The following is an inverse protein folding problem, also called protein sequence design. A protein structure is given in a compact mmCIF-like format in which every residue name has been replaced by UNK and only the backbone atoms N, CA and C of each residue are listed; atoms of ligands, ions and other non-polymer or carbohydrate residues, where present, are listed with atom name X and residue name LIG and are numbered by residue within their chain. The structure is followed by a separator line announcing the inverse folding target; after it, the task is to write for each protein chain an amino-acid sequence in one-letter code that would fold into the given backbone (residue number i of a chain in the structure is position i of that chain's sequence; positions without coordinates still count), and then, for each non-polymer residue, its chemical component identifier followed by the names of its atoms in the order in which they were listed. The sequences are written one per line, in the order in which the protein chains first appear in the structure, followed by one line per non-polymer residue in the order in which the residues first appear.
data_IF_991888821695
#
_entry.id   IF_991888821695
#
_cell.length_a   1.000
_cell.length_b   1.000
_cell.length_c   1.000
_cell.angle_alpha   90.00
_cell.angle_beta   90.00
_cell.angle_gamma   90.00
#
_symmetry.space_group_name_H-M   'P 1'
#
loop_
_entity.id
_entity.type
_entity.pdbx_description
1 polymer ?
#
# COMPACT_ATOMS: atom_id res chain seq x y z
N UNK A 1 0.10 -62.81 -20.65
CA UNK A 1 -0.55 -62.15 -19.75
C UNK A 1 0.23 -61.38 -18.71
N UNK A 2 0.96 -62.61 -17.65
CA UNK A 2 1.27 -61.58 -16.26
C UNK A 2 2.68 -60.76 -16.46
N UNK A 3 3.48 -60.97 -16.82
CA UNK A 3 4.74 -59.91 -17.67
C UNK A 3 3.97 -58.85 -18.43
N UNK A 4 2.85 -59.01 -18.88
CA UNK A 4 2.19 -57.57 -19.94
C UNK A 4 1.55 -56.66 -18.41
N UNK A 5 1.51 -56.95 -17.48
CA UNK A 5 0.26 -56.66 -16.43
C UNK A 5 1.27 -56.19 -16.11
N UNK A 6 2.68 -56.75 -15.37
CA UNK A 6 3.65 -56.62 -14.40
C UNK A 6 4.10 -55.25 -15.35
N UNK A 7 4.79 -55.35 -16.58
CA UNK A 7 4.74 -54.04 -17.40
C UNK A 7 3.60 -52.84 -17.22
N UNK A 8 2.60 -53.02 -17.67
CA UNK A 8 2.12 -52.02 -17.21
C UNK A 8 1.52 -51.29 -15.27
N UNK A 9 1.49 -52.15 -14.93
CA UNK A 9 2.14 -51.87 -13.43
C UNK A 9 3.27 -50.36 -13.16
N UNK A 10 4.50 -51.11 -13.63
CA UNK A 10 5.56 -50.55 -13.86
C UNK A 10 5.42 -49.16 -14.44
N UNK A 11 5.02 -49.24 -15.15
CA UNK A 11 4.95 -47.89 -16.53
C UNK A 11 4.00 -47.04 -15.65
N UNK A 12 2.87 -47.36 -14.67
CA UNK A 12 2.00 -46.56 -14.25
C UNK A 12 2.07 -45.90 -12.86
N UNK A 13 3.34 -47.06 -12.36
CA UNK A 13 4.27 -46.66 -11.28
C UNK A 13 4.52 -45.25 -11.34
N UNK A 14 5.76 -45.56 -12.37
CA UNK A 14 6.45 -44.13 -12.79
C UNK A 14 6.08 -42.73 -13.33
N UNK A 15 4.60 -42.75 -14.21
CA UNK A 15 3.65 -41.65 -14.65
C UNK A 15 3.55 -40.96 -13.02
N UNK A 16 3.01 -41.72 -11.99
CA UNK A 16 2.73 -41.68 -10.78
C UNK A 16 3.67 -40.53 -9.70
N UNK A 17 4.87 -41.41 -9.84
CA UNK A 17 5.93 -40.56 -9.35
C UNK A 17 6.85 -39.37 -10.04
N UNK A 18 6.23 -39.86 -11.72
CA UNK A 18 6.75 -38.13 -12.71
C UNK A 18 6.24 -37.25 -12.12
N UNK A 19 4.59 -37.51 -11.79
CA UNK A 19 3.89 -36.29 -11.59
C UNK A 19 3.99 -35.69 -10.15
N UNK A 20 4.35 -36.56 -8.98
CA UNK A 20 4.78 -36.23 -7.30
C UNK A 20 5.99 -35.59 -7.70
N UNK A 21 6.88 -36.25 -8.28
CA UNK A 21 8.16 -34.96 -8.73
C UNK A 21 7.57 -33.72 -8.97
N UNK A 22 6.80 -33.52 -10.30
CA UNK A 22 6.50 -32.47 -10.56
C UNK A 22 5.81 -31.77 -9.59
N UNK A 23 5.05 -32.15 -8.75
CA UNK A 23 4.17 -31.67 -7.67
C UNK A 23 5.32 -30.31 -7.02
N UNK A 24 6.35 -31.51 -6.63
CA UNK A 24 7.21 -30.80 -5.39
C UNK A 24 8.13 -29.89 -5.91
N UNK A 25 8.14 -30.25 -7.26
CA UNK A 25 9.15 -29.05 -8.05
C UNK A 25 8.42 -27.94 -8.06
N UNK A 26 7.23 -27.83 -8.09
CA UNK A 26 6.27 -26.27 -8.53
C UNK A 26 5.78 -25.99 -7.22
N UNK A 27 5.65 -26.16 -6.02
CA UNK A 27 5.75 -25.99 -4.90
C UNK A 27 7.06 -24.82 -4.80
N UNK A 28 6.61 -23.20 -4.79
CA UNK A 28 7.64 -22.38 -4.26
C UNK A 28 7.18 -22.32 -2.48
N UNK A 29 8.21 -22.49 -1.57
CA UNK A 29 7.95 -22.36 -0.38
C UNK A 29 8.33 -20.77 -0.06
N UNK A 30 7.70 -20.59 0.73
CA UNK A 30 7.45 -19.04 1.13
C UNK A 30 8.84 -18.42 2.23
N UNK A 31 9.14 -17.85 1.17
CA UNK A 31 10.06 -17.13 1.86
C UNK A 31 10.10 -15.89 2.74
N UNK A 32 10.32 -16.08 3.96
CA UNK A 32 9.93 -14.55 4.96
C UNK A 32 10.98 -13.18 4.69
N UNK A 33 11.89 -14.24 4.22
CA UNK A 33 13.28 -13.05 4.07
C UNK A 33 12.63 -12.18 2.25
N UNK A 34 12.38 -13.11 1.37
CA UNK A 34 11.59 -11.77 0.19
C UNK A 34 10.82 -11.31 0.53
N UNK A 35 9.51 -11.47 1.39
CA UNK A 35 8.56 -10.43 2.01
C UNK A 35 8.95 -9.62 2.89
N UNK A 36 10.18 -9.66 3.21
CA UNK A 36 10.83 -8.51 4.05
C UNK A 36 11.42 -7.33 2.90
N UNK A 37 11.89 -7.81 2.09
CA UNK A 37 12.69 -7.39 1.34
C UNK A 37 11.42 -6.41 0.31
N UNK A 38 11.18 -6.93 -0.42
CA UNK A 38 9.78 -6.27 -0.76
C UNK A 38 8.73 -5.21 0.03
N UNK A 39 8.29 -5.59 1.38
CA UNK A 39 8.17 -5.02 2.28
C UNK A 39 8.62 -3.11 2.87
N UNK A 40 10.08 -3.50 2.41
CA UNK A 40 10.96 -2.57 3.04
C UNK A 40 11.40 -1.86 1.38
N UNK A 41 11.16 -2.38 0.17
CA UNK A 41 11.81 -1.30 -1.04
C UNK A 41 9.81 -0.73 -1.14
N UNK A 42 9.00 -1.89 -1.28
CA UNK A 42 7.72 -0.98 -1.46
C UNK A 42 7.30 0.32 -0.12
N UNK A 43 7.96 0.33 1.09
CA UNK A 43 7.83 0.84 1.87
C UNK A 43 9.09 2.28 2.18
N UNK A 44 10.04 2.29 1.03
CA UNK A 44 10.80 2.75 1.07
C UNK A 44 10.20 4.63 0.26
N UNK A 45 11.34 5.67 1.11
CA UNK A 45 11.50 6.93 0.78
C UNK A 45 10.95 6.81 -0.26
N UNK A 46 11.76 6.32 -1.58
CA UNK A 46 11.39 6.52 -3.22
C UNK A 46 9.93 6.59 -3.58
N UNK A 47 8.97 6.12 -2.82
CA UNK A 47 7.79 5.83 -2.93
C UNK A 47 6.65 6.49 -2.46
N UNK A 48 7.22 7.72 -1.51
CA UNK A 48 6.64 9.13 -0.97
C UNK A 48 5.28 8.42 -0.41
N UNK A 49 4.94 7.71 0.44
CA UNK A 49 3.47 7.25 0.85
C UNK A 49 2.42 6.81 0.07
N UNK A 50 2.83 6.71 -1.28
CA UNK A 50 1.93 6.46 -2.05
C UNK A 50 0.39 6.59 -2.78
N UNK A 51 0.41 7.87 -2.14
CA UNK A 51 -1.04 8.46 -2.03
C UNK A 51 -1.58 7.92 -3.39
N UNK A 52 -3.16 7.30 -3.50
CA UNK A 52 -3.98 7.23 -4.69
C UNK A 52 -3.59 8.71 -5.66
N UNK A 53 -3.55 8.58 -6.91
CA UNK A 53 -3.52 9.09 -7.95
C UNK A 53 -2.09 9.68 -8.52
N UNK A 54 -0.94 9.70 -7.28
CA UNK A 54 -0.04 10.02 -7.60
C UNK A 54 1.12 9.21 -8.66
N UNK A 55 2.59 9.69 -8.99
CA UNK A 55 3.47 9.19 -9.76
C UNK A 55 4.64 8.03 -8.92
N UNK A 56 4.25 8.20 -7.57
CA UNK A 56 4.55 6.98 -6.93
C UNK A 56 3.72 5.55 -6.67
N UNK A 57 2.36 6.01 -6.87
CA UNK A 57 1.40 4.87 -6.65
C UNK A 57 1.25 4.15 -8.00
N UNK A 58 1.61 4.69 -8.84
CA UNK A 58 1.65 4.40 -10.36
C UNK A 58 2.68 3.31 -10.54
N UNK A 59 4.01 3.91 -10.37
CA UNK A 59 5.28 3.11 -9.87
C UNK A 59 5.22 1.63 -9.34
N UNK A 60 4.63 1.74 -8.09
CA UNK A 60 4.39 0.90 -7.22
C UNK A 60 3.71 -0.12 -8.39
N UNK A 61 2.31 0.34 -8.72
CA UNK A 61 1.14 -0.30 -9.70
C UNK A 61 2.23 -1.05 -10.71
N UNK A 62 2.69 -0.69 -11.69
CA UNK A 62 3.93 -0.98 -12.59
C UNK A 62 4.73 -1.68 -12.08
N UNK A 63 5.05 -1.61 -10.47
CA UNK A 63 6.39 -2.76 -10.23
C UNK A 63 5.38 -4.45 -9.72
N UNK A 64 4.05 -4.29 -9.36
CA UNK A 64 3.34 -5.58 -8.63
C UNK A 64 2.44 -6.06 -10.51
N UNK A 65 2.57 -4.84 -11.29
CA UNK A 65 2.55 -6.02 -12.84
C UNK A 65 3.31 -6.66 -12.87
N UNK A 66 4.71 -6.12 -13.28
CA UNK A 66 5.76 -6.60 -13.66
C UNK A 66 5.67 -8.04 -12.57
N UNK A 67 5.83 -8.08 -11.48
CA UNK A 67 5.97 -9.35 -10.59
C UNK A 67 4.86 -10.52 -11.08
N UNK A 68 3.66 -9.86 -11.16
CA UNK A 68 2.32 -10.99 -11.77
C UNK A 68 2.84 -11.45 -12.84
N UNK A 69 3.64 -10.34 -13.77
CA UNK A 69 4.21 -11.31 -15.60
C UNK A 69 4.75 -12.05 -15.06
N UNK A 70 6.30 -11.81 -14.23
CA UNK A 70 7.10 -12.52 -13.75
C UNK A 70 6.89 -14.03 -13.24
N UNK A 71 6.03 -14.30 -12.66
CA UNK A 71 5.17 -15.50 -11.79
C UNK A 71 4.17 -16.28 -12.80
N UNK A 72 3.89 -15.74 -13.85
CA UNK A 72 3.58 -16.03 -14.91
C UNK A 72 1.71 -16.04 -14.85
N UNK A 73 1.30 -15.28 -13.54
CA UNK A 73 0.11 -14.81 -13.45
C UNK A 73 -1.11 -14.14 -14.76
N UNK A 74 -2.17 -14.75 -15.19
CA UNK A 74 -2.73 -14.43 -16.12
C UNK A 74 -3.54 -13.29 -15.44
N UNK A 75 -4.00 -12.02 -16.35
CA UNK A 75 -4.85 -10.97 -15.88
C UNK A 75 -6.18 -11.30 -15.46
N UNK A 76 -7.21 -10.99 -14.66
CA UNK A 76 -8.48 -11.01 -14.82
C UNK A 76 -9.05 -10.60 -15.53
N UNK A 77 -8.96 -9.82 -16.51
CA UNK A 77 -9.87 -8.70 -17.50
C UNK A 77 -8.72 -8.31 -18.56
N UNK A 78 -9.01 -7.24 -19.06
CA UNK A 78 -8.16 -6.74 -19.97
C UNK A 78 -6.93 -5.91 -19.36
N UNK A 79 -6.76 -6.63 -19.29
CA UNK A 79 -5.13 -6.31 -17.90
C UNK A 79 -5.13 -6.49 -17.10
N UNK A 80 -4.03 -6.23 -16.25
CA UNK A 80 -3.45 -6.25 -14.90
C UNK A 80 -3.99 -5.29 -14.18
N UNK A 81 -4.71 -4.14 -14.79
CA UNK A 81 -5.13 -2.85 -13.94
C UNK A 81 -6.91 -2.98 -13.80
N UNK A 82 -7.28 -2.70 -12.56
CA UNK A 82 -8.96 -2.25 -12.37
C UNK A 82 -8.94 -0.91 -12.19
N UNK A 83 -9.41 0.24 -12.61
CA UNK A 83 -9.51 1.51 -12.90
C UNK A 83 -11.00 1.93 -11.77
N UNK A 84 -10.63 2.59 -10.82
CA UNK A 84 -12.02 2.72 -9.64
C UNK A 84 -11.78 4.48 -9.84
N UNK A 85 -12.69 5.11 -9.03
CA UNK A 85 -12.76 6.12 -9.19
C UNK A 85 -12.88 6.79 -7.31
N UNK A 86 -12.24 7.65 -6.18
CA UNK A 86 -12.03 7.92 -4.94
C UNK A 86 -12.14 9.60 -4.54
N UNK A 87 -12.31 9.66 -3.74
CA UNK A 87 -11.73 11.25 -2.93
C UNK A 87 -10.23 10.75 -2.56
N UNK A 88 -10.16 11.75 -3.08
CA UNK A 88 -8.57 11.63 -2.55
C UNK A 88 -7.75 13.08 -1.45
N UNK A 89 -7.31 13.19 -0.65
CA UNK A 89 -6.52 14.45 -0.23
C UNK A 89 -5.75 14.89 -0.78
N UNK A 90 -6.12 16.26 -1.93
CA UNK A 90 -5.51 17.23 -2.49
C UNK A 90 -4.81 18.41 -1.68
N UNK A 91 -3.22 18.20 -2.00
CA UNK A 91 -2.53 19.12 -1.20
C UNK A 91 -2.46 20.75 -1.31
N UNK A 92 -3.32 21.49 -0.58
CA UNK A 92 -3.38 22.58 -0.57
C UNK A 92 -1.99 23.26 -0.62
N UNK A 93 -1.61 24.02 -1.21
CA UNK A 93 0.37 24.05 -1.52
C UNK A 93 0.69 25.41 -0.50
N UNK A 94 -0.45 25.22 0.76
CA UNK A 94 -0.14 25.94 1.50
C UNK A 94 0.02 25.22 2.70
N UNK A 95 1.49 25.50 3.43
CA UNK A 95 1.45 25.17 4.89
C UNK A 95 0.59 25.38 5.91
N UNK A 96 0.42 24.01 7.03
CA UNK A 96 -0.52 24.69 7.67
C UNK A 96 0.06 25.35 8.25
N UNK A 97 -0.62 25.83 8.95
CA UNK A 97 -0.49 26.74 10.21
C UNK A 97 -1.88 27.30 11.21
N UNK A 98 -1.47 27.51 12.48
CA UNK A 98 -2.01 28.08 13.28
C UNK A 98 -1.77 29.48 13.89
N UNK A 99 -2.64 30.15 13.98
CA UNK A 99 -2.31 31.61 13.65
C UNK A 99 -3.56 32.43 14.80
N UNK A 100 -3.06 33.03 16.05
CA UNK A 100 -3.75 33.86 16.52
C UNK A 100 -4.16 35.38 16.06
N UNK A 101 -5.02 35.55 15.64
CA UNK A 101 -5.57 36.78 14.64
C UNK A 101 -6.31 37.54 15.58
N UNK A 102 -6.80 38.79 15.82
CA UNK A 102 -7.56 39.66 16.18
C UNK A 102 -8.83 40.39 14.84
N UNK A 103 -10.35 41.01 15.08
CA UNK A 103 -11.05 41.16 14.91
C UNK A 103 -10.66 42.00 13.54
N UNK A 104 -9.55 42.25 13.32
CA UNK A 104 -8.86 43.36 12.44
C UNK A 104 -8.19 42.03 11.42
N UNK A 105 -8.08 41.10 11.13
CA UNK A 105 -7.09 39.79 10.85
C UNK A 105 -5.95 40.22 11.11
N UNK A 106 -5.25 40.77 12.05
CA UNK A 106 -3.83 41.15 12.30
C UNK A 106 -3.72 39.83 13.17
N UNK A 107 -2.51 39.69 12.59
CA UNK A 107 -1.86 38.30 12.81
C UNK A 107 -0.45 38.74 14.61
N UNK A 108 -1.23 38.51 15.87
CA UNK A 108 -0.87 38.76 16.49
C UNK A 108 0.56 37.33 17.64
N UNK A 109 0.42 36.06 16.92
CA UNK A 109 0.86 34.97 16.75
C UNK A 109 1.09 33.69 15.89
N UNK A 110 1.83 33.34 15.51
CA UNK A 110 2.05 31.93 14.86
C UNK A 110 2.44 30.55 15.78
N UNK A 111 1.70 30.07 16.13
CA UNK A 111 2.36 28.73 16.77
C UNK A 111 2.73 27.74 16.42
N UNK A 112 3.63 27.24 16.78
CA UNK A 112 4.39 26.25 15.95
C UNK A 112 4.49 24.97 16.38
N UNK A 113 4.03 23.79 15.32
CA UNK A 113 4.46 22.38 15.64
C UNK A 113 4.85 21.60 16.15
N UNK A 114 4.24 20.73 17.03
CA UNK A 114 5.13 20.20 17.70
C UNK A 114 5.80 21.08 19.68
N UNK A 115 5.54 22.09 19.03
CA UNK A 115 5.61 23.44 20.49
C UNK A 115 4.86 23.63 21.03
N UNK A 116 3.86 24.55 20.13
CA UNK A 116 2.82 24.89 20.81
C UNK A 116 1.29 24.01 20.73
N UNK A 117 1.17 23.58 19.62
CA UNK A 117 0.37 22.40 19.28
C UNK A 117 0.78 21.37 18.65
N UNK A 118 0.27 19.84 18.96
CA UNK A 118 0.22 18.76 17.93
C UNK A 118 -1.37 18.51 17.25
N UNK A 119 -1.10 17.40 16.38
CA UNK A 119 -2.40 17.09 15.73
C UNK A 119 -2.95 15.88 16.31
N UNK A 120 -4.03 15.47 17.01
CA UNK A 120 -4.36 14.54 17.70
C UNK A 120 -5.38 13.44 16.16
N UNK A 121 -5.47 14.07 15.42
CA UNK A 121 -5.72 13.30 14.40
C UNK A 121 -7.17 13.38 14.38
N UNK A 122 -7.88 13.57 15.31
CA UNK A 122 -9.53 14.04 14.86
C UNK A 122 -9.48 15.24 13.82
N UNK A 123 -10.56 14.79 12.84
CA UNK A 123 -10.58 15.35 11.93
C UNK A 123 -12.01 16.37 12.12
N UNK A 124 -11.37 17.58 12.60
CA UNK A 124 -12.17 18.97 12.99
C UNK A 124 -12.62 19.54 11.49
N UNK A 125 -14.02 19.56 11.36
CA UNK A 125 -14.71 20.24 10.00
C UNK A 125 -14.26 21.87 10.33
N UNK A 126 -14.27 22.68 11.61
CA UNK A 126 -13.98 23.78 12.08
C UNK A 126 -12.63 23.81 11.87
N UNK A 127 -12.53 25.02 10.90
CA UNK A 127 -10.78 25.10 10.83
C UNK A 127 -10.28 26.59 11.80
N UNK A 128 -11.62 26.98 12.82
CA UNK A 128 -11.56 28.64 13.04
C UNK A 128 -12.47 28.12 14.66
N UNK A 129 -11.74 28.75 15.44
CA UNK A 129 -11.99 28.98 16.85
C UNK A 129 -11.89 30.76 17.52
N UNK A 130 -13.33 30.93 17.85
CA UNK A 130 -13.44 32.53 18.38
C UNK A 130 -13.50 32.12 19.92
N UNK A 131 -12.64 32.98 20.91
CA UNK A 131 -12.61 33.13 22.05
C UNK A 131 -12.96 34.52 22.86
N UNK A 132 -13.41 34.62 24.20
CA UNK A 132 -12.90 36.47 24.45
C UNK A 132 -12.98 36.17 25.77
N UNK A 133 -13.17 37.14 26.61
CA UNK A 133 -11.71 37.15 27.90
C UNK A 133 -12.86 36.34 28.78
N UNK A 134 -14.25 36.22 28.60
CA UNK A 134 -15.44 35.32 29.70
C UNK A 134 -14.44 33.67 29.43
N UNK A 135 -14.11 33.69 28.37
CA UNK A 135 -13.57 32.28 28.17
C UNK A 135 -12.29 31.79 29.26
N UNK A 136 -11.49 32.80 29.46
CA UNK A 136 -10.67 32.37 30.93
C UNK A 136 -10.95 32.17 31.57
N UNK A 137 -11.82 31.21 32.09
CA UNK A 137 -12.53 30.87 33.31
C UNK A 137 -11.44 30.21 33.55
N UNK A 138 -10.93 30.05 34.86
CA UNK A 138 -10.27 29.13 35.99
C UNK A 138 -8.73 28.44 35.70
#
# INVERSE_FOLDING_TARGET
MKKFIVSSLLTFSLILSSISYNSLMLTKNFDAKEVKETIHYLSSDEFKGRLSGTLENALVGAYIKDEFEHIGLEPLSNGYYQSFQVNYPKSLSDEPMIAVIDKDKKIHKILEYGVNYKEDLLNFRNTEIEFDNLDVSS
#
